data_IF_446874660969
#
_entry.id   IF_446874660969
#
_cell.length_a   1.000
_cell.length_b   1.000
_cell.length_c   1.000
_cell.angle_alpha   90.00
_cell.angle_beta   90.00
_cell.angle_gamma   90.00
#
_symmetry.space_group_name_H-M   'P 1'
#
loop_
_entity.id
_entity.type
_entity.pdbx_description
1 polymer ?
#
# COMPACT_ATOMS: atom_id res chain seq x y z
N UNK A 1 47.67 37.64 15.75
CA UNK A 1 46.69 37.55 16.65
C UNK A 1 45.58 36.73 15.84
N UNK A 2 45.50 35.48 16.04
CA UNK A 2 44.41 34.94 14.94
C UNK A 2 43.29 35.16 15.64
N UNK A 3 42.45 35.93 15.14
CA UNK A 3 41.12 35.90 15.21
C UNK A 3 39.89 35.21 15.06
N UNK A 4 39.64 34.74 15.92
CA UNK A 4 38.49 33.08 16.36
C UNK A 4 37.34 34.11 15.85
N UNK A 5 36.88 33.48 14.68
CA UNK A 5 35.51 34.38 14.15
C UNK A 5 34.52 33.16 14.69
N UNK A 6 33.34 33.49 15.38
CA UNK A 6 32.49 32.67 16.40
C UNK A 6 31.88 31.99 15.23
N UNK A 7 31.52 30.74 14.96
CA UNK A 7 30.54 30.30 14.06
C UNK A 7 29.42 30.01 14.94
N UNK A 8 28.48 31.28 15.13
CA UNK A 8 27.63 31.21 15.65
C UNK A 8 26.42 30.02 14.64
N UNK A 9 26.69 28.44 15.07
CA UNK A 9 25.54 27.41 14.54
C UNK A 9 24.24 27.97 15.08
N UNK A 10 23.24 28.36 14.48
CA UNK A 10 22.00 28.66 14.54
C UNK A 10 21.54 27.43 15.29
N UNK A 11 21.40 27.22 16.59
CA UNK A 11 20.36 26.43 17.23
C UNK A 11 19.05 26.44 16.80
N UNK A 12 18.43 25.78 16.33
CA UNK A 12 17.17 25.36 15.93
C UNK A 12 16.90 24.96 16.91
N UNK A 13 16.23 25.82 17.70
CA UNK A 13 15.17 25.62 19.04
C UNK A 13 14.03 24.89 18.31
N UNK A 14 14.02 23.91 18.38
CA UNK A 14 12.89 23.30 17.98
C UNK A 14 11.62 23.67 19.35
N UNK A 15 10.73 24.35 18.86
CA UNK A 15 9.69 24.67 20.18
C UNK A 15 9.01 23.37 20.89
N UNK A 16 9.00 23.21 21.92
CA UNK A 16 8.61 21.77 22.37
C UNK A 16 7.18 21.51 21.09
N UNK A 17 6.24 22.38 21.23
CA UNK A 17 4.95 22.24 19.64
C UNK A 17 5.66 21.04 18.51
N UNK A 18 6.32 21.39 18.23
CA UNK A 18 7.03 20.93 17.14
C UNK A 18 7.62 19.74 17.47
N UNK A 19 8.40 19.83 18.51
CA UNK A 19 8.95 18.29 19.07
C UNK A 19 7.44 17.29 19.36
N UNK A 20 6.85 17.77 19.47
CA UNK A 20 5.41 17.15 20.07
C UNK A 20 4.65 16.06 18.66
N UNK A 21 4.91 17.41 17.99
CA UNK A 21 3.61 17.48 16.46
C UNK A 21 4.83 16.24 15.82
N UNK A 22 5.82 17.02 15.56
CA UNK A 22 7.11 15.88 15.49
C UNK A 22 6.95 14.08 15.79
N UNK A 23 6.79 14.36 17.27
CA UNK A 23 6.44 12.79 17.62
C UNK A 23 5.40 12.03 17.38
N UNK A 24 4.29 12.79 16.92
CA UNK A 24 3.03 11.99 16.87
C UNK A 24 2.46 11.60 15.48
N UNK A 25 3.60 12.69 14.34
CA UNK A 25 3.36 12.19 12.96
C UNK A 25 4.03 10.66 12.91
N UNK A 26 5.75 10.80 13.65
CA UNK A 26 6.57 9.18 13.87
C UNK A 26 5.06 7.99 14.57
N UNK A 27 4.52 8.53 15.48
CA UNK A 27 3.32 7.68 16.14
C UNK A 27 2.32 6.98 15.09
N UNK A 28 1.95 8.02 14.11
CA UNK A 28 0.87 7.39 13.29
C UNK A 28 1.28 6.82 11.81
N UNK A 29 2.50 7.25 11.71
CA UNK A 29 3.45 6.62 10.50
C UNK A 29 3.68 5.22 11.26
N UNK A 30 4.33 5.08 12.17
CA UNK A 30 4.43 3.50 12.54
C UNK A 30 3.04 2.61 12.75
N UNK A 31 1.67 3.28 13.13
CA UNK A 31 0.53 3.10 12.85
C UNK A 31 0.14 2.63 11.42
N UNK A 32 0.61 3.63 10.58
CA UNK A 32 0.36 2.81 8.73
C UNK A 32 1.15 1.76 8.81
N UNK A 33 2.44 1.99 8.09
CA UNK A 33 3.23 0.64 8.42
C UNK A 33 2.68 -0.70 9.16
N UNK A 34 2.43 -0.53 10.45
CA UNK A 34 1.47 -1.67 10.98
C UNK A 34 0.33 -2.48 10.02
N UNK A 35 -0.59 -1.37 9.35
CA UNK A 35 -1.67 -1.51 8.43
C UNK A 35 -1.27 -1.85 7.38
N UNK A 36 -0.29 -1.39 6.72
CA UNK A 36 -0.11 -1.75 5.49
C UNK A 36 1.03 -3.19 5.85
N UNK A 37 1.72 -3.24 6.33
CA UNK A 37 2.15 -4.79 6.69
C UNK A 37 1.09 -6.11 7.20
N UNK A 38 0.32 -5.99 7.50
CA UNK A 38 -0.83 -6.54 7.91
C UNK A 38 -2.28 -6.75 6.31
N UNK A 39 -1.90 -5.89 5.57
CA UNK A 39 -2.57 -6.09 4.66
C UNK A 39 -1.89 -6.60 3.64
N UNK A 40 -0.58 -6.75 3.45
CA UNK A 40 0.42 -7.15 2.54
C UNK A 40 0.41 -8.88 3.04
N UNK A 41 0.61 -9.02 4.11
CA UNK A 41 0.36 -10.38 4.82
C UNK A 41 -0.91 -10.83 4.17
N UNK A 42 -2.05 -10.21 4.46
CA UNK A 42 -3.25 -10.98 3.92
C UNK A 42 -3.51 -11.12 2.50
N UNK A 43 -2.65 -9.96 2.08
CA UNK A 43 -3.21 -10.52 0.47
C UNK A 43 -1.90 -11.46 0.09
N UNK A 44 -0.47 -11.23 0.35
CA UNK A 44 0.40 -12.71 0.12
C UNK A 44 -0.10 -14.05 0.27
N UNK A 45 -1.41 -14.36 1.52
CA UNK A 45 -2.00 -15.39 1.55
C UNK A 45 -2.77 -15.63 0.61
N UNK A 46 -3.93 -14.37 0.32
CA UNK A 46 -4.69 -14.98 -0.67
C UNK A 46 -4.06 -15.36 -1.85
N UNK A 47 -3.05 -14.53 -2.44
CA UNK A 47 -2.22 -15.12 -3.92
C UNK A 47 -1.56 -16.55 -3.62
N UNK A 48 -1.24 -17.12 -2.37
CA UNK A 48 -0.56 -18.18 -2.16
C UNK A 48 -1.73 -19.35 -2.68
N UNK A 49 -2.71 -18.86 -1.60
CA UNK A 49 -4.07 -19.83 -1.88
C UNK A 49 -4.66 -19.70 -3.03
N UNK A 50 -4.44 -19.00 -4.09
CA UNK A 50 -5.04 -19.13 -5.53
C UNK A 50 -4.11 -19.88 -6.37
N UNK A 51 -2.80 -19.38 -5.95
CA UNK A 51 -1.41 -20.45 -6.67
C UNK A 51 -1.68 -21.75 -6.24
N UNK A 52 -1.92 -22.10 -5.17
CA UNK A 52 -2.15 -23.49 -4.20
C UNK A 52 -3.51 -24.10 -5.67
N UNK A 53 -4.58 -23.22 -5.76
CA UNK A 53 -5.43 -23.66 -6.29
C UNK A 53 -5.33 -24.03 -8.26
N UNK A 54 -4.03 -23.45 -8.25
CA UNK A 54 -3.76 -22.93 -10.15
C UNK A 54 -2.59 -24.32 -10.14
N UNK A 55 -2.00 -25.02 -8.67
CA UNK A 55 -1.49 -25.89 -9.47
C UNK A 55 -2.27 -27.60 -9.54
N UNK A 56 -3.58 -27.77 -8.89
CA UNK A 56 -4.56 -28.67 -9.11
C UNK A 56 -5.11 -28.86 -10.70
N UNK A 57 -5.07 -29.38 -11.35
CA UNK A 57 -4.86 -29.53 -12.91
C UNK A 57 -6.65 -29.03 -13.38
N UNK A 58 -7.25 -29.55 -12.29
CA UNK A 58 -8.71 -29.45 -12.39
C UNK A 58 -9.51 -28.20 -11.92
N UNK A 59 -8.64 -27.92 -11.57
CA UNK A 59 -8.79 -26.09 -11.18
C UNK A 59 -8.18 -25.17 -11.57
N UNK A 60 -6.93 -25.19 -12.27
CA UNK A 60 -6.30 -24.00 -13.02
C UNK A 60 -6.53 -23.52 -14.02
N UNK A 61 -7.60 -23.97 -15.21
CA UNK A 61 -8.57 -23.37 -16.18
C UNK A 61 -9.21 -22.17 -15.40
N UNK A 62 -9.69 -22.44 -14.25
CA UNK A 62 -10.48 -21.28 -12.96
C UNK A 62 -9.97 -20.34 -12.41
N UNK A 63 -8.62 -20.72 -12.32
CA UNK A 63 -7.75 -19.63 -11.85
C UNK A 63 -7.04 -18.48 -12.54
N UNK A 64 -6.67 -19.68 -14.35
CA UNK A 64 -6.30 -18.73 -15.36
C UNK A 64 -7.59 -17.65 -15.63
N UNK A 65 -8.13 -18.19 -15.58
CA UNK A 65 -9.34 -17.30 -15.99
C UNK A 65 -9.62 -15.88 -15.63
N UNK A 66 -10.06 -14.69 -16.73
CA UNK A 66 -10.47 -13.64 -15.90
C UNK A 66 -12.12 -13.55 -15.04
N UNK A 67 -12.02 -13.04 -13.90
CA UNK A 67 -12.68 -13.28 -13.25
C UNK A 67 -14.40 -12.63 -13.49
N UNK A 68 -14.54 -12.26 -14.72
CA UNK A 68 -15.84 -12.27 -15.33
C UNK A 68 -16.30 -13.32 -15.97
N UNK A 69 -15.26 -13.85 -16.60
CA UNK A 69 -15.93 -14.75 -16.81
C UNK A 69 -16.25 -16.02 -16.00
N UNK A 70 -15.34 -16.44 -14.97
CA UNK A 70 -15.50 -17.38 -13.93
C UNK A 70 -16.80 -16.98 -13.36
N UNK A 71 -17.10 -15.82 -13.05
CA UNK A 71 -18.58 -15.46 -12.79
C UNK A 71 -19.92 -15.82 -13.52
N UNK A 72 -19.38 -15.91 -14.52
CA UNK A 72 -20.40 -16.68 -15.89
C UNK A 72 -20.75 -17.60 -15.95
N UNK A 73 -19.51 -18.48 -15.77
CA UNK A 73 -19.39 -20.46 -15.27
C UNK A 73 -19.86 -20.69 -14.33
N UNK A 74 -20.23 -19.97 -13.41
CA UNK A 74 -20.76 -20.29 -11.93
C UNK A 74 -22.60 -20.55 -11.81
N UNK A 75 -22.87 -19.83 -13.17
CA UNK A 75 -24.42 -19.87 -13.68
C UNK A 75 -24.56 -21.36 -13.74
N UNK A 76 -23.76 -21.63 -14.44
CA UNK A 76 -23.85 -22.61 -15.32
C UNK A 76 -23.17 -24.20 -14.57
N UNK A 77 -22.09 -23.88 -13.78
CA UNK A 77 -21.69 -25.11 -12.84
C UNK A 77 -22.67 -26.07 -12.35
N UNK A 78 -23.54 -27.44 -12.48
CA UNK A 78 -24.02 -28.15 -11.71
C UNK A 78 -23.57 -28.68 -10.46
N UNK A 79 -22.34 -28.87 -10.61
CA UNK A 79 -21.37 -30.04 -9.76
C UNK A 79 -21.37 -29.15 -8.45
N UNK A 80 -21.76 -29.52 -7.44
CA UNK A 80 -21.52 -28.60 -6.20
C UNK A 80 -20.32 -28.29 -5.44
N UNK A 81 -19.28 -29.22 -5.41
CA UNK A 81 -17.85 -29.21 -4.77
C UNK A 81 -17.29 -28.33 -5.99
N UNK A 82 -17.21 -28.83 -7.63
CA UNK A 82 -16.54 -28.05 -7.69
C UNK A 82 -17.15 -26.04 -7.96
N UNK A 83 -18.39 -25.81 -8.09
CA UNK A 83 -19.15 -24.70 -8.10
C UNK A 83 -18.35 -24.15 -6.24
N UNK A 84 -18.53 -24.71 -5.33
CA UNK A 84 -17.77 -24.25 -4.50
C UNK A 84 -16.17 -23.66 -4.51
N UNK A 85 -15.69 -24.41 -4.49
CA UNK A 85 -14.45 -24.03 -5.42
C UNK A 85 -13.98 -22.79 -6.31
N UNK A 86 -15.11 -22.67 -7.44
CA UNK A 86 -14.79 -21.80 -8.24
C UNK A 86 -15.19 -20.70 -7.52
N UNK A 87 -16.56 -20.90 -6.48
CA UNK A 87 -17.01 -18.94 -5.83
C UNK A 87 -15.33 -18.91 -4.76
N UNK A 88 -14.57 -19.76 -4.60
CA UNK A 88 -13.50 -19.45 -3.76
C UNK A 88 -12.33 -18.81 -4.57
N UNK A 89 -12.11 -19.26 -5.59
CA UNK A 89 -11.51 -18.55 -6.60
C UNK A 89 -11.92 -17.25 -6.97
N UNK A 90 -13.44 -17.23 -7.34
CA UNK A 90 -13.83 -15.42 -7.67
C UNK A 90 -13.94 -15.02 -6.18
N UNK A 91 -14.04 -14.90 -5.04
CA UNK A 91 -13.65 -14.44 -4.24
C UNK A 91 -12.44 -14.47 -3.57
N UNK A 92 -11.48 -14.70 -4.04
CA UNK A 92 -10.06 -14.52 -4.14
C UNK A 92 -9.37 -13.26 -5.01
N UNK A 93 -9.79 -13.69 -6.57
CA UNK A 93 -9.71 -12.88 -7.63
C UNK A 93 -10.25 -11.41 -7.22
N UNK A 94 -11.52 -11.25 -6.63
CA UNK A 94 -12.19 -9.94 -6.05
C UNK A 94 -11.61 -9.20 -5.11
N UNK A 95 -10.88 -10.04 -4.16
CA UNK A 95 -10.30 -9.06 -2.79
C UNK A 95 -9.13 -8.95 -3.27
N UNK A 96 -8.39 -9.83 -4.60
CA UNK A 96 -7.11 -9.13 -4.84
C UNK A 96 -7.17 -8.01 -5.36
N UNK A 97 -8.16 -7.73 -6.44
CA UNK A 97 -8.57 -6.40 -7.52
C UNK A 97 -8.98 -5.34 -6.47
N UNK A 98 -9.74 -6.06 -5.38
CA UNK A 98 -10.00 -4.64 -4.37
C UNK A 98 -8.84 -4.49 -3.95
N UNK A 99 -7.76 -4.56 -3.48
CA UNK A 99 -6.51 -4.25 -2.93
C UNK A 99 -5.38 -4.01 -3.45
N UNK A 100 -5.24 -4.24 -5.13
CA UNK A 100 -4.65 -3.80 -6.04
C UNK A 100 -5.03 -2.19 -6.16
N UNK A 101 -6.36 -2.34 -6.84
CA UNK A 101 -6.62 -0.48 -6.70
C UNK A 101 -6.50 0.36 -5.80
N UNK A 102 -6.71 -0.40 -4.88
CA UNK A 102 -6.34 0.61 -3.05
C UNK A 102 -5.12 1.03 -3.21
N UNK A 103 -4.02 0.14 -3.18
CA UNK A 103 -2.65 0.17 -3.58
C UNK A 103 -2.41 1.21 -4.66
N UNK A 104 -2.76 1.18 -6.11
CA UNK A 104 -2.77 2.13 -6.70
C UNK A 104 -3.29 3.52 -6.79
N UNK A 105 -4.16 3.32 -5.80
CA UNK A 105 -4.65 4.44 -5.05
C UNK A 105 -4.11 5.32 -4.32
N UNK A 106 -3.22 4.47 -3.44
CA UNK A 106 -2.14 5.01 -2.48
C UNK A 106 -1.07 5.68 -2.92
N UNK A 107 -0.38 4.78 -3.67
CA UNK A 107 0.62 5.47 -4.54
C UNK A 107 0.31 6.55 -4.92
N UNK A 108 -0.40 6.55 -5.77
CA UNK A 108 -1.10 8.31 -6.68
C UNK A 108 -0.76 9.31 -5.36
N UNK A 109 -1.55 8.95 -4.53
CA UNK A 109 -1.99 10.14 -2.83
C UNK A 109 -0.32 10.22 -2.69
N UNK A 110 0.39 9.46 -2.63
CA UNK A 110 1.72 9.32 -2.17
C UNK A 110 2.52 10.30 -3.24
N UNK A 111 2.69 10.20 -4.58
CA UNK A 111 3.17 10.99 -5.56
C UNK A 111 2.84 12.13 -5.27
N UNK A 112 1.22 12.72 -5.10
CA UNK A 112 0.76 14.01 -5.01
C UNK A 112 1.39 14.68 -3.62
N UNK A 113 1.27 13.81 -2.92
CA UNK A 113 1.83 14.52 -1.13
C UNK A 113 3.63 14.90 -1.36
N UNK A 114 4.57 13.85 -2.29
CA UNK A 114 5.69 14.23 -2.61
C UNK A 114 6.15 15.16 -3.64
N UNK A 115 5.00 15.39 -4.26
CA UNK A 115 5.19 16.72 -5.59
C UNK A 115 5.30 18.03 -4.13
N UNK A 116 3.92 17.98 -3.49
CA UNK A 116 3.51 19.09 -3.20
C UNK A 116 4.97 19.44 -1.88
N UNK A 117 5.35 18.54 -1.16
CA UNK A 117 6.40 18.61 -0.51
C UNK A 117 7.53 19.25 -1.17
N UNK A 118 7.91 18.69 -2.34
CA UNK A 118 9.24 19.17 -3.10
C UNK A 118 8.76 20.52 -3.80
N UNK A 119 7.75 21.08 -3.92
CA UNK A 119 7.39 22.30 -4.19
C UNK A 119 7.39 23.33 -3.22
N UNK A 120 6.85 22.88 -2.21
CA UNK A 120 7.49 23.38 -0.28
C UNK A 120 8.69 23.85 -0.56
N UNK A 121 9.23 23.26 -0.15
CA UNK A 121 11.00 22.90 0.09
C UNK A 121 11.72 23.91 -0.74
N UNK A 122 11.36 23.81 -2.35
CA UNK A 122 11.67 24.51 -3.33
C UNK A 122 11.50 26.27 -3.16
N UNK A 123 9.81 26.39 -2.77
CA UNK A 123 9.60 27.70 -2.36
C UNK A 123 10.51 28.59 -0.93
N UNK A 124 10.98 27.79 -0.21
CA UNK A 124 11.26 28.12 0.69
C UNK A 124 13.16 27.98 0.83
N UNK A 125 13.99 27.68 -0.03
CA UNK A 125 15.02 27.15 -0.28
C UNK A 125 15.21 28.92 -1.08
N UNK A 126 14.55 29.41 -1.73
CA UNK A 126 14.72 30.65 -2.86
C UNK A 126 14.27 32.03 -1.61
N UNK A 127 13.89 31.68 -0.61
CA UNK A 127 14.12 33.03 0.40
C UNK A 127 15.16 32.94 1.31
N UNK A 128 16.36 32.66 1.18
CA UNK A 128 17.25 33.01 1.70
C UNK A 128 18.49 33.54 1.25
N UNK A 129 17.96 34.79 -0.17
CA UNK A 129 18.59 35.98 -0.54
C UNK A 129 18.36 37.02 0.22
#
# INVERSE_FOLDING_TARGET
MVSSVPTSTPAYSMDFRDALRSEQCRVDARKLEDKAKRALKGWLDRHRRLQLLSHCPRYKFFTDMKLQLNEAWLKDLRCKGLREIVEDIVRLQRQMACLERKMEAAVEEEKKLDREFWELVNKYKGKKE
#
